data_IF_786774475511
#
_entry.id   IF_786774475511
#
_cell.length_a   1.000
_cell.length_b   1.000
_cell.length_c   1.000
_cell.angle_alpha   90.00
_cell.angle_beta   90.00
_cell.angle_gamma   90.00
#
_symmetry.space_group_name_H-M   'P 1'
#
loop_
_entity.id
_entity.type
_entity.pdbx_description
1 polymer ?
#
# COMPACT_ATOMS: atom_id res chain seq x y z
N UNK A 1 30.65 31.09 -22.95
CA UNK A 1 31.34 31.93 -21.56
C UNK A 1 30.82 32.78 -20.94
N UNK A 2 30.13 32.24 -19.82
CA UNK A 2 29.66 33.03 -18.90
C UNK A 2 29.41 32.37 -17.42
N UNK A 3 30.81 32.97 -16.49
CA UNK A 3 31.33 32.23 -15.40
C UNK A 3 30.01 32.51 -14.65
N UNK A 4 29.55 31.52 -13.69
CA UNK A 4 29.01 31.55 -12.31
C UNK A 4 29.17 31.35 -11.19
N UNK A 5 29.71 32.41 -10.43
CA UNK A 5 30.30 32.64 -9.40
C UNK A 5 29.77 31.77 -7.93
N UNK A 6 30.53 30.79 -7.18
CA UNK A 6 30.02 30.05 -5.73
C UNK A 6 30.09 31.55 -5.28
N UNK A 7 28.91 31.69 -4.24
CA UNK A 7 29.08 31.95 -2.79
C UNK A 7 28.40 31.39 -2.10
N UNK A 8 29.41 30.56 -1.18
CA UNK A 8 29.80 30.08 0.14
C UNK A 8 29.58 30.84 1.22
N UNK A 9 27.99 30.50 1.92
CA UNK A 9 27.60 31.38 3.13
C UNK A 9 27.52 30.27 4.07
N UNK A 10 28.69 30.40 5.20
CA UNK A 10 28.98 29.72 6.56
C UNK A 10 27.79 30.42 7.49
N UNK A 11 27.17 29.82 8.28
CA UNK A 11 26.18 30.06 9.01
C UNK A 11 26.55 29.37 10.35
N UNK A 12 26.60 29.96 11.53
CA UNK A 12 27.37 29.42 12.69
C UNK A 12 26.00 28.77 13.71
N UNK A 13 27.11 27.72 14.45
CA UNK A 13 26.36 27.22 15.35
C UNK A 13 26.04 27.90 17.01
N UNK A 14 25.16 27.71 17.28
CA UNK A 14 24.69 28.46 18.70
C UNK A 14 24.13 27.25 19.64
N UNK A 15 25.09 26.49 20.49
CA UNK A 15 24.50 25.51 21.52
C UNK A 15 23.83 26.36 22.81
N UNK A 16 22.76 25.96 22.97
CA UNK A 16 22.18 26.38 24.81
C UNK A 16 21.80 25.20 25.59
N UNK A 17 22.64 24.60 26.34
CA UNK A 17 22.29 24.02 27.09
C UNK A 17 21.40 24.28 28.63
N UNK A 18 20.47 23.88 28.93
CA UNK A 18 20.05 24.11 30.10
C UNK A 18 19.63 22.95 30.75
N UNK A 19 20.39 22.80 32.29
CA UNK A 19 19.62 21.89 33.28
C UNK A 19 19.28 22.26 34.17
N UNK A 20 18.20 21.98 34.61
CA UNK A 20 17.67 21.97 36.25
C UNK A 20 17.07 20.69 36.13
N UNK A 21 17.45 20.29 37.71
CA UNK A 21 17.09 19.14 38.89
C UNK A 21 15.66 19.96 39.41
N UNK A 22 15.07 18.85 40.41
CA UNK A 22 14.00 18.62 40.90
C UNK A 22 14.01 17.10 42.01
N UNK A 23 14.54 17.66 42.88
CA UNK A 23 13.79 16.41 43.93
C UNK A 23 12.63 16.47 44.47
N UNK A 24 12.33 15.46 44.36
CA UNK A 24 11.00 14.56 45.28
C UNK A 24 10.86 13.42 45.77
N UNK A 25 10.97 13.15 46.77
CA UNK A 25 11.24 12.17 47.69
C UNK A 25 9.58 11.73 47.90
N UNK A 26 9.16 10.13 48.24
CA UNK A 26 8.15 9.58 49.03
C UNK A 26 8.10 8.37 48.60
N UNK A 27 8.46 7.57 50.05
CA UNK A 27 8.56 6.12 50.27
C UNK A 27 7.22 5.94 50.83
N UNK A 28 6.70 4.65 50.40
CA UNK A 28 6.01 4.17 51.24
C UNK A 28 6.25 2.50 50.87
N UNK A 29 6.81 1.87 52.23
CA UNK A 29 6.43 -0.07 51.89
C UNK A 29 5.37 -0.33 52.04
N UNK A 30 4.97 -1.32 51.30
CA UNK A 30 4.51 -2.36 51.95
C UNK A 30 5.00 -3.89 51.61
N UNK A 31 5.43 -4.84 52.04
CA UNK A 31 5.33 -6.12 51.95
C UNK A 31 4.01 -7.09 51.80
N UNK A 32 4.07 -8.19 50.68
CA UNK A 32 3.68 -9.35 50.87
C UNK A 32 4.08 -10.08 49.55
N UNK A 33 4.88 -10.69 49.73
CA UNK A 33 5.09 -12.41 48.47
C UNK A 33 4.69 -13.22 49.50
N UNK A 34 4.11 -13.99 48.78
CA UNK A 34 4.79 -15.29 48.44
C UNK A 34 4.64 -16.28 47.30
N UNK A 35 5.47 -17.12 46.69
CA UNK A 35 5.63 -17.76 45.12
C UNK A 35 4.87 -18.32 44.93
N UNK A 36 4.21 -18.96 44.00
CA UNK A 36 3.92 -20.13 43.18
C UNK A 36 4.08 -20.02 41.60
N UNK A 37 5.02 -21.02 41.42
CA UNK A 37 4.90 -21.93 40.10
C UNK A 37 4.47 -21.72 38.31
N UNK A 38 5.53 -21.31 37.77
CA UNK A 38 5.85 -21.84 36.78
C UNK A 38 4.83 -22.71 35.84
N UNK A 39 4.33 -22.08 35.01
CA UNK A 39 4.00 -22.81 33.55
C UNK A 39 3.93 -21.75 32.50
N UNK A 40 4.93 -22.23 31.52
CA UNK A 40 5.23 -21.78 30.22
C UNK A 40 3.86 -22.66 29.51
N UNK A 41 3.07 -21.93 28.71
CA UNK A 41 2.99 -22.29 27.99
C UNK A 41 3.28 -22.66 26.28
N UNK A 42 4.15 -23.35 25.99
CA UNK A 42 4.47 -23.69 25.03
C UNK A 42 3.61 -22.90 23.76
N UNK A 43 4.15 -22.10 23.21
CA UNK A 43 4.39 -21.21 21.52
C UNK A 43 3.34 -22.34 20.59
N UNK A 44 2.36 -22.28 20.20
CA UNK A 44 1.74 -23.20 19.41
C UNK A 44 2.16 -22.62 17.94
N UNK A 45 2.68 -23.31 17.52
CA UNK A 45 3.29 -22.60 15.93
C UNK A 45 1.67 -21.68 15.62
N UNK A 46 2.05 -20.98 14.40
CA UNK A 46 0.15 -21.05 13.55
C UNK A 46 0.10 -21.80 12.79
N UNK A 47 -1.08 -23.01 12.71
CA UNK A 47 -1.34 -23.45 12.71
C UNK A 47 -1.59 -22.86 11.02
N UNK A 48 -1.04 -22.88 9.72
CA UNK A 48 -1.24 -22.86 8.37
C UNK A 48 -2.98 -22.96 8.21
N UNK A 49 -3.50 -21.76 8.10
CA UNK A 49 -4.96 -21.37 7.81
C UNK A 49 -4.96 -22.07 6.12
N UNK A 50 -5.34 -22.65 5.58
CA UNK A 50 -5.70 -22.74 4.19
C UNK A 50 -5.88 -21.55 3.62
N UNK A 51 -5.10 -21.05 2.37
CA UNK A 51 -5.75 -19.93 1.67
C UNK A 51 -6.82 -20.04 1.50
N UNK A 52 -7.54 -18.97 2.26
CA UNK A 52 -8.90 -18.61 2.12
C UNK A 52 -9.28 -17.88 0.04
N UNK A 53 -9.89 -18.30 -0.34
CA UNK A 53 -9.93 -18.43 -2.35
C UNK A 53 -9.75 -16.39 -1.77
N UNK A 54 -8.66 -16.83 -3.38
CA UNK A 54 -8.39 -15.03 -2.88
C UNK A 54 -9.36 -13.99 -3.17
N UNK A 55 -8.94 -12.97 -2.27
CA UNK A 55 -10.42 -11.92 -2.09
C UNK A 55 -10.73 -11.60 -3.56
N UNK A 56 -12.14 -11.00 -4.33
CA UNK A 56 -12.37 -10.75 -5.30
C UNK A 56 -12.47 -12.03 -6.00
N UNK A 57 -13.15 -13.05 -6.11
CA UNK A 57 -13.10 -14.40 -7.02
C UNK A 57 -14.41 -14.01 -7.29
N UNK A 58 -15.49 -12.95 -7.55
CA UNK A 58 -16.48 -12.45 -8.81
C UNK A 58 -15.46 -12.30 -10.09
N UNK A 59 -15.57 -12.43 -11.17
CA UNK A 59 -14.87 -12.29 -12.03
C UNK A 59 -16.19 -10.96 -12.69
N UNK A 60 -15.76 -9.78 -13.31
CA UNK A 60 -16.56 -8.81 -13.62
C UNK A 60 -16.21 -7.89 -15.06
N UNK A 61 -15.50 -8.30 -15.80
CA UNK A 61 -14.57 -7.57 -16.87
C UNK A 61 -15.76 -6.83 -17.57
N UNK A 62 -17.04 -6.31 -17.49
CA UNK A 62 -17.91 -5.60 -17.97
C UNK A 62 -18.09 -4.28 -16.86
N UNK A 63 -17.67 -4.63 -15.54
CA UNK A 63 -17.73 -3.55 -14.41
C UNK A 63 -16.02 -2.36 -14.96
N UNK A 64 -16.60 -1.23 -15.44
CA UNK A 64 -15.42 -0.29 -15.59
C UNK A 64 -14.73 0.41 -14.10
N UNK A 65 -15.71 0.35 -13.36
CA UNK A 65 -15.26 1.30 -12.25
C UNK A 65 -16.07 2.21 -12.29
N UNK A 66 -15.87 3.26 -11.14
CA UNK A 66 -16.12 4.95 -10.84
C UNK A 66 -14.69 5.82 -11.27
N UNK A 67 -15.03 6.61 -12.13
CA UNK A 67 -13.51 7.52 -12.47
C UNK A 67 -13.75 7.93 -13.52
N UNK A 68 -12.18 8.55 -13.70
CA UNK A 68 -12.05 9.18 -15.31
C UNK A 68 -11.83 8.35 -16.28
N UNK A 69 -11.47 7.50 -16.09
CA UNK A 69 -11.01 6.27 -17.17
C UNK A 69 -12.12 5.67 -18.20
N UNK A 70 -13.10 5.98 -18.91
CA UNK A 70 -13.78 4.86 -19.74
C UNK A 70 -13.58 4.37 -20.75
N UNK A 71 -12.69 4.17 -21.28
CA UNK A 71 -11.71 3.17 -21.78
C UNK A 71 -10.52 3.50 -21.85
N UNK A 72 -9.57 2.65 -21.77
CA UNK A 72 -7.88 2.20 -21.99
C UNK A 72 -7.27 2.98 -23.47
N UNK A 73 -6.96 3.92 -23.86
CA UNK A 73 -6.12 3.85 -25.29
C UNK A 73 -5.02 4.65 -25.08
N UNK A 74 -4.55 4.04 -25.91
CA UNK A 74 -4.77 2.90 -26.62
C UNK A 74 -4.91 1.79 -26.04
N UNK A 75 -5.66 0.80 -26.91
CA UNK A 75 -6.14 -0.82 -26.19
C UNK A 75 -4.75 -1.23 -25.72
N UNK A 76 -4.75 -1.95 -24.82
CA UNK A 76 -3.69 -2.64 -24.20
C UNK A 76 -2.29 -3.45 -25.08
N UNK A 77 -3.40 -3.98 -25.95
CA UNK A 77 -2.82 -5.20 -27.52
C UNK A 77 -2.59 -6.80 -26.99
N UNK A 78 -2.03 -7.23 -27.56
CA UNK A 78 -1.71 -9.00 -26.90
C UNK A 78 0.12 -8.56 -26.61
N UNK A 79 0.54 -7.98 -27.06
CA UNK A 79 2.25 -7.76 -25.96
C UNK A 79 2.14 -6.45 -25.24
N UNK A 80 3.33 -7.04 -24.16
CA UNK A 80 3.42 -6.10 -23.07
C UNK A 80 4.37 -5.10 -23.48
N UNK A 81 4.29 -3.93 -23.71
CA UNK A 81 5.40 -2.92 -23.71
C UNK A 81 5.98 -2.77 -22.60
N UNK A 82 7.32 -3.72 -22.68
CA UNK A 82 8.56 -3.71 -21.22
C UNK A 82 8.98 -2.59 -21.23
N UNK A 83 8.89 -1.46 -21.66
CA UNK A 83 9.85 -0.31 -21.20
C UNK A 83 8.72 0.51 -19.96
N UNK A 84 7.38 0.50 -20.78
CA UNK A 84 6.27 0.75 -19.60
C UNK A 84 6.13 0.07 -18.60
N UNK A 85 5.81 -0.76 -18.98
CA UNK A 85 6.04 -2.32 -17.65
C UNK A 85 7.28 -1.89 -17.02
N UNK A 86 8.49 -1.67 -16.81
CA UNK A 86 9.17 -1.43 -16.10
C UNK A 86 9.41 -0.07 -15.29
N UNK A 87 8.52 1.16 -16.05
CA UNK A 87 8.12 2.29 -15.56
C UNK A 87 6.86 2.09 -14.07
N UNK A 88 6.28 1.05 -14.62
CA UNK A 88 4.85 0.62 -13.71
C UNK A 88 5.82 -0.26 -12.33
N UNK A 89 6.86 -1.11 -12.89
CA UNK A 89 7.01 -1.70 -11.71
C UNK A 89 7.71 -0.48 -10.57
N UNK A 90 8.38 0.35 -11.16
CA UNK A 90 9.16 0.93 -10.61
C UNK A 90 8.01 2.31 -9.22
N UNK A 91 6.62 2.56 -10.45
CA UNK A 91 5.85 3.56 -9.80
C UNK A 91 4.90 2.35 -8.74
N UNK A 92 4.96 1.27 -8.82
CA UNK A 92 3.88 0.23 -8.00
C UNK A 92 4.89 0.13 -6.52
N UNK A 93 6.46 -0.14 -6.66
CA UNK A 93 7.51 -0.07 -5.83
C UNK A 93 7.24 1.29 -4.78
N UNK A 94 7.12 2.40 -5.38
CA UNK A 94 7.44 3.48 -4.36
C UNK A 94 5.79 3.50 -3.84
N UNK A 95 4.72 3.85 -4.84
CA UNK A 95 3.28 4.39 -4.14
C UNK A 95 2.70 2.79 -3.25
N UNK A 96 2.55 1.55 -3.59
CA UNK A 96 1.93 0.57 -3.34
C UNK A 96 2.59 -0.64 -3.01
N UNK A 97 3.58 -0.78 -2.43
CA UNK A 97 4.21 -1.87 -2.05
C UNK A 97 4.27 -1.85 -0.17
N UNK A 98 3.55 -0.80 -0.01
CA UNK A 98 3.11 -0.29 1.18
C UNK A 98 2.13 -1.34 1.96
N UNK A 99 1.15 -1.83 1.12
CA UNK A 99 -0.28 -2.51 1.12
C UNK A 99 -0.46 -3.62 0.36
N UNK A 100 0.33 -3.58 -0.77
CA UNK A 100 0.02 -4.75 -1.80
C UNK A 100 1.18 -5.32 -2.17
N UNK A 101 1.26 -6.35 -2.29
CA UNK A 101 2.35 -7.45 -2.51
C UNK A 101 1.82 -8.17 -3.91
N UNK A 102 2.78 -8.56 -4.90
CA UNK A 102 2.93 -8.38 -5.85
C UNK A 102 1.88 -9.71 -6.44
N UNK A 103 2.56 -10.86 -5.90
CA UNK A 103 1.91 -12.05 -5.51
C UNK A 103 1.48 -13.10 -4.32
N UNK A 104 0.68 -12.13 -3.62
CA UNK A 104 0.30 -12.37 -2.36
C UNK A 104 -0.57 -11.38 -1.80
N UNK A 105 -2.14 -11.83 -0.90
CA UNK A 105 -2.48 -10.92 0.11
C UNK A 105 -1.75 -10.17 0.80
N UNK A 106 -1.68 -8.91 1.22
CA UNK A 106 -0.93 -8.63 2.31
C UNK A 106 -1.98 -7.65 2.95
N UNK A 107 -2.48 -6.53 3.10
CA UNK A 107 -3.25 -5.45 3.35
C UNK A 107 -4.22 -5.77 2.27
N UNK A 108 -4.14 -4.93 1.22
CA UNK A 108 -4.64 -4.96 0.28
C UNK A 108 -4.71 -6.41 -0.94
N UNK A 109 -5.34 -6.94 -1.54
CA UNK A 109 -5.20 -7.79 -2.63
C UNK A 109 -3.62 -7.56 -3.35
N UNK A 110 -3.46 -9.30 -3.85
CA UNK A 110 -1.94 -8.99 -5.03
C UNK A 110 -3.06 -8.92 -6.04
N UNK A 111 -2.53 -8.19 -7.14
CA UNK A 111 -2.71 -7.54 -8.23
C UNK A 111 -2.48 -8.82 -9.36
N UNK A 112 -1.58 -9.88 -9.13
CA UNK A 112 -1.35 -11.33 -9.94
C UNK A 112 -2.58 -11.48 -10.31
N UNK A 113 -2.83 -11.85 -11.48
CA UNK A 113 -4.03 -12.40 -12.38
C UNK A 113 -4.96 -11.49 -12.40
N UNK A 114 -5.12 -9.81 -11.78
CA UNK A 114 -6.26 -8.87 -11.75
C UNK A 114 -7.04 -8.32 -12.91
N UNK A 115 -6.57 -8.76 -14.00
CA UNK A 115 -7.01 -8.76 -15.19
C UNK A 115 -7.88 -9.85 -15.79
N UNK A 116 -7.63 -11.18 -15.06
CA UNK A 116 -8.48 -11.79 -15.22
C UNK A 116 -10.25 -11.72 -14.50
N UNK A 117 -9.74 -10.80 -13.61
CA UNK A 117 -11.21 -10.73 -12.63
C UNK A 117 -11.66 -9.41 -12.83
N UNK A 118 -10.64 -8.33 -13.60
CA UNK A 118 -11.32 -6.81 -13.74
C UNK A 118 -11.15 -6.29 -15.38
N UNK A 119 -12.01 -4.95 -15.51
CA UNK A 119 -11.71 -4.87 -16.63
C UNK A 119 -10.37 -3.57 -16.36
N UNK A 120 -9.60 -3.54 -17.07
CA UNK A 120 -8.67 -2.68 -16.94
C UNK A 120 -8.60 -1.16 -16.90
N UNK A 121 -9.98 -0.97 -17.16
CA UNK A 121 -10.68 0.41 -16.90
C UNK A 121 -10.77 0.19 -15.48
N UNK A 122 -11.69 -0.65 -14.95
CA UNK A 122 -11.75 -0.49 -13.46
C UNK A 122 -10.48 -0.66 -12.22
N UNK A 123 -9.48 -1.42 -13.07
CA UNK A 123 -7.80 -1.20 -12.26
C UNK A 123 -7.31 0.04 -12.24
N UNK A 124 -7.48 0.55 -13.30
CA UNK A 124 -7.09 2.28 -13.14
C UNK A 124 -8.32 3.11 -12.91
N UNK A 125 -9.37 2.87 -12.81
CA UNK A 125 -10.07 3.76 -12.13
C UNK A 125 -10.01 3.54 -10.39
N UNK A 126 -9.49 2.26 -9.94
CA UNK A 126 -9.47 2.31 -8.83
C UNK A 126 -7.86 2.60 -8.38
N UNK A 127 -7.11 2.71 -9.12
CA UNK A 127 -6.20 3.25 -8.84
C UNK A 127 -6.08 4.77 -8.66
N UNK A 128 -6.78 5.69 -9.42
CA UNK A 128 -6.97 7.06 -10.18
C UNK A 128 -8.06 7.67 -8.73
N UNK A 129 -8.70 7.21 -8.83
CA UNK A 129 -10.14 7.48 -7.50
C UNK A 129 -10.62 6.58 -6.64
N UNK A 130 -9.64 5.98 -6.05
CA UNK A 130 -10.18 5.28 -4.58
C UNK A 130 -11.06 4.93 -3.95
N UNK A 131 -11.31 6.47 -3.71
CA UNK A 131 -12.11 7.37 -2.59
C UNK A 131 -14.31 6.88 -3.27
N UNK A 132 -13.93 7.68 -4.27
CA UNK A 132 -15.63 7.08 -5.31
C UNK A 132 -15.71 5.32 -6.00
N UNK A 133 -14.62 5.09 -5.92
CA UNK A 133 -15.15 3.53 -6.21
C UNK A 133 -15.15 2.64 -4.45
N UNK A 134 -14.79 2.99 -3.62
CA UNK A 134 -15.21 2.50 -2.58
C UNK A 134 -16.07 3.16 -2.06
N UNK A 135 -16.74 4.40 -2.19
CA UNK A 135 -18.17 4.66 -1.98
C UNK A 135 -19.16 4.24 -2.67
N UNK A 136 -18.53 3.70 -4.25
CA UNK A 136 -19.91 3.64 -5.14
C UNK A 136 -20.09 2.21 -5.51
N UNK A 137 -18.88 1.73 -5.94
CA UNK A 137 -18.34 0.54 -6.24
C UNK A 137 -19.15 -1.02 -5.74
N UNK A 138 -19.62 -1.45 -6.05
CA UNK A 138 -19.93 -2.74 -5.40
C UNK A 138 -18.55 -3.46 -4.73
N UNK A 139 -17.52 -3.69 -5.82
CA UNK A 139 -16.64 -4.56 -5.71
C UNK A 139 -15.33 -4.40 -5.13
N UNK A 140 -15.54 -2.77 -5.07
CA UNK A 140 -14.40 -1.70 -4.12
C UNK A 140 -14.29 -2.08 -2.83
N UNK A 141 -16.22 -1.52 -2.42
CA UNK A 141 -17.07 -1.79 -1.25
C UNK A 141 -16.38 -3.32 -0.60
N UNK A 142 -16.74 -4.52 -1.35
CA UNK A 142 -16.08 -5.55 -0.55
C UNK A 142 -14.89 -5.68 -0.04
N UNK A 143 -13.85 -5.51 -1.12
CA UNK A 143 -12.17 -5.57 -0.88
C UNK A 143 -12.06 -4.46 0.11
N UNK A 144 -12.95 -2.99 0.57
CA UNK A 144 -12.62 -2.73 1.58
C UNK A 144 -12.92 -3.55 2.76
N UNK A 145 -13.84 -4.45 3.09
CA UNK A 145 -14.28 -5.05 4.05
C UNK A 145 -13.14 -6.46 4.12
N UNK A 146 -12.87 -6.86 3.04
CA UNK A 146 -11.96 -8.09 3.15
C UNK A 146 -10.58 -7.58 3.62
N UNK A 147 -10.07 -6.23 3.56
CA UNK A 147 -9.20 -5.29 3.86
C UNK A 147 -9.52 -5.16 5.33
N UNK A 148 -9.97 -5.36 6.15
CA UNK A 148 -10.65 -5.16 7.37
C UNK A 148 -10.85 -3.66 7.54
N UNK A 149 -11.63 -2.94 6.57
CA UNK A 149 -11.88 -1.71 6.82
C UNK A 149 -10.56 -0.70 6.24
N UNK A 150 -9.39 -1.49 5.96
CA UNK A 150 -8.03 -0.53 5.57
C UNK A 150 -8.56 0.39 4.11
N UNK A 151 -8.68 1.59 3.45
CA UNK A 151 -8.77 2.19 2.62
C UNK A 151 -7.98 1.83 1.35
N UNK A 152 -8.21 1.99 0.59
CA UNK A 152 -7.03 2.41 -0.77
C UNK A 152 -6.66 3.73 -0.58
N UNK A 153 -5.76 4.61 -0.18
CA UNK A 153 -5.55 5.76 -0.40
C UNK A 153 -5.02 6.34 -1.62
N UNK A 154 -5.63 7.35 -2.14
CA UNK A 154 -5.17 7.86 -3.38
C UNK A 154 -3.62 8.74 -3.58
N UNK A 155 -2.66 7.96 -4.66
CA UNK A 155 -1.68 8.23 -4.78
C UNK A 155 -1.55 9.39 -5.60
N UNK A 156 -2.31 9.77 -5.89
CA UNK A 156 -2.39 11.27 -6.86
C UNK A 156 -1.50 10.83 -8.33
N UNK A 157 -1.88 9.93 -8.80
CA UNK A 157 -1.17 9.29 -9.21
C UNK A 157 -1.83 10.13 -11.12
N UNK A 158 -1.15 10.18 -12.21
CA UNK A 158 -1.84 10.64 -13.51
C UNK A 158 -2.21 9.19 -14.18
N UNK A 159 -2.83 9.83 -15.27
CA UNK A 159 -3.54 8.23 -15.95
C UNK A 159 -2.38 7.38 -16.74
N UNK A 160 -1.73 8.27 -17.13
CA UNK A 160 -0.25 7.77 -18.14
C UNK A 160 0.86 6.83 -16.89
N UNK A 161 0.61 7.49 -15.79
CA UNK A 161 1.30 6.22 -14.79
C UNK A 161 0.64 5.43 -14.14
N UNK A 162 -0.64 5.29 -14.18
CA UNK A 162 -2.21 4.43 -13.94
C UNK A 162 -1.76 2.99 -14.92
N UNK A 163 -1.88 3.53 -16.24
CA UNK A 163 -1.78 2.73 -17.43
C UNK A 163 -0.18 2.29 -16.88
N UNK A 164 1.13 2.47 -16.78
CA UNK A 164 2.11 1.99 -16.60
C UNK A 164 1.91 0.86 -15.50
N UNK A 165 1.20 1.15 -14.26
CA UNK A 165 1.38 0.45 -13.43
C UNK A 165 0.01 -0.77 -14.61
N UNK A 166 -0.82 -0.70 -14.96
CA UNK A 166 -1.43 -2.03 -15.89
C UNK A 166 -0.79 -2.61 -16.43
N UNK A 167 0.18 -1.86 -16.69
CA UNK A 167 0.93 -2.67 -18.10
C UNK A 167 2.31 -3.59 -17.27
N UNK A 168 2.86 -3.22 -15.97
CA UNK A 168 3.34 -3.98 -14.91
C UNK A 168 2.79 -5.37 -14.60
N UNK A 169 1.23 -4.75 -14.36
CA UNK A 169 0.47 -6.39 -13.93
C UNK A 169 0.60 -7.43 -14.58
N UNK A 170 0.43 -7.01 -16.50
CA UNK A 170 0.14 -7.83 -17.44
C UNK A 170 1.81 -9.24 -17.05
N UNK A 171 2.77 -8.16 -16.35
CA UNK A 171 4.28 -9.21 -16.44
C UNK A 171 4.14 -10.28 -15.17
N UNK A 172 2.94 -9.90 -14.23
CA UNK A 172 2.66 -10.72 -13.22
C UNK A 172 1.69 -11.80 -13.11
N UNK A 173 1.45 -12.05 -14.33
CA UNK A 173 -0.04 -12.66 -14.60
C UNK A 173 -0.04 -14.10 -14.24
#
# INVERSE_FOLDING_TARGET
MKSLRLTLSVLAITALASCNGGSGNGQNNNDSQPAAATETPAAAAPAETPAAPAAGANVDLNNKGIGPVKAVNPPLGSTVDQALAEKGKELFKINCTACHKPTKKFIGPAPKGILERRAPEWVMNMILNPEEMIANDPIAKQLLLEANGAPMANQHLNEEQARAILKYFRTIE
#
